data_IF_340574008328
#
_entry.id   IF_340574008328
#
_cell.length_a   1.000
_cell.length_b   1.000
_cell.length_c   1.000
_cell.angle_alpha   90.00
_cell.angle_beta   90.00
_cell.angle_gamma   90.00
#
_symmetry.space_group_name_H-M   'P 1'
#
loop_
_entity.id
_entity.type
_entity.pdbx_description
1 polymer ?
#
# COMPACT_ATOMS: atom_id res chain seq x y z
N UNK A 1 0.66 -39.16 -44.34
CA UNK A 1 1.13 -38.06 -44.34
C UNK A 1 0.62 -36.36 -43.93
N UNK A 2 -0.11 -36.09 -42.96
CA UNK A 2 0.43 -35.40 -41.90
C UNK A 2 0.40 -33.60 -43.06
N UNK A 3 0.28 -32.50 -42.44
CA UNK A 3 -0.04 -31.71 -41.41
C UNK A 3 -0.76 -30.48 -41.84
N UNK A 4 -1.56 -29.60 -41.38
CA UNK A 4 -1.28 -29.63 -39.95
C UNK A 4 -2.69 -28.78 -39.36
N UNK A 5 -3.03 -28.65 -38.08
CA UNK A 5 -3.89 -27.37 -37.52
C UNK A 5 -3.36 -26.27 -38.14
N UNK A 6 -4.07 -25.25 -38.21
CA UNK A 6 -3.73 -24.11 -38.07
C UNK A 6 -3.90 -23.10 -36.95
N UNK A 7 -2.78 -22.10 -36.38
CA UNK A 7 -2.78 -21.80 -35.02
C UNK A 7 -4.08 -21.15 -34.69
N UNK A 8 -4.52 -21.32 -33.54
CA UNK A 8 -5.43 -20.70 -33.18
C UNK A 8 -4.94 -19.24 -32.76
N UNK A 9 -6.02 -18.03 -33.68
CA UNK A 9 -5.10 -16.86 -33.70
C UNK A 9 -5.26 -16.21 -32.22
N UNK A 10 -4.25 -16.27 -31.60
CA UNK A 10 -4.24 -16.19 -29.93
C UNK A 10 -4.68 -14.85 -30.16
N UNK A 11 -5.71 -14.36 -29.23
CA UNK A 11 -6.41 -13.52 -28.16
C UNK A 11 -4.70 -13.53 -27.55
N UNK A 12 -4.27 -12.39 -28.23
CA UNK A 12 -3.33 -11.87 -27.73
C UNK A 12 -4.33 -10.88 -26.10
N UNK A 13 -4.81 -11.18 -25.62
CA UNK A 13 -5.37 -10.22 -24.86
C UNK A 13 -4.42 -9.06 -24.90
N UNK A 14 -4.63 -8.07 -25.37
CA UNK A 14 -4.65 -6.26 -25.24
C UNK A 14 -4.51 -6.20 -23.92
N UNK A 15 -3.51 -6.56 -22.84
CA UNK A 15 -3.39 -6.33 -21.86
C UNK A 15 -3.19 -4.89 -22.44
N UNK A 16 -4.17 -3.97 -22.27
CA UNK A 16 -3.88 -2.78 -22.57
C UNK A 16 -2.35 -1.92 -21.46
N UNK A 17 -2.06 -0.90 -22.32
CA UNK A 17 -0.73 -0.02 -22.08
C UNK A 17 -1.30 0.92 -20.62
N UNK A 18 -1.96 -0.12 -20.02
CA UNK A 18 -2.61 0.39 -18.57
C UNK A 18 -1.85 0.02 -17.97
N UNK A 19 -1.10 0.15 -16.72
CA UNK A 19 -0.32 0.06 -15.91
C UNK A 19 -0.97 -1.30 -14.54
N UNK A 20 -0.28 -2.32 -14.41
CA UNK A 20 -0.87 -3.24 -14.07
C UNK A 20 -1.29 -2.27 -12.61
N UNK A 21 -2.68 -2.16 -12.09
CA UNK A 21 -3.02 -2.11 -10.74
C UNK A 21 -2.61 -2.74 -9.49
N UNK A 22 -2.04 -1.93 -8.56
CA UNK A 22 -1.99 -2.50 -7.55
C UNK A 22 -2.62 -1.27 -6.03
N UNK A 23 -3.14 -2.72 -5.06
CA UNK A 23 -3.31 -2.21 -3.84
C UNK A 23 -2.91 -2.29 -3.06
N UNK A 24 -2.69 -1.50 -1.73
CA UNK A 24 -1.54 -1.42 -0.69
C UNK A 24 -2.03 -1.40 0.34
N UNK A 25 -1.55 -2.90 1.40
CA UNK A 25 -2.76 -3.12 2.66
C UNK A 25 -1.23 -2.67 3.52
N UNK A 26 -1.53 -1.63 4.37
CA UNK A 26 -0.29 -1.51 5.61
C UNK A 26 -1.24 -2.02 6.50
N UNK A 27 -0.69 -2.85 7.56
CA UNK A 27 -0.23 -3.56 8.77
C UNK A 27 0.04 -2.05 9.68
N UNK A 28 -0.45 -1.49 10.82
CA UNK A 28 -0.28 0.10 11.19
C UNK A 28 0.78 0.07 12.21
N UNK A 29 0.59 -1.86 13.19
CA UNK A 29 1.74 -1.84 14.16
C UNK A 29 2.66 -2.13 13.83
N UNK A 30 2.60 -3.38 12.63
CA UNK A 30 4.37 -3.58 12.41
C UNK A 30 4.89 -2.77 11.51
N UNK A 31 4.22 -1.68 11.17
CA UNK A 31 4.82 -0.18 10.49
C UNK A 31 5.54 0.25 11.44
N UNK A 32 4.76 0.91 12.36
CA UNK A 32 5.18 1.49 13.77
C UNK A 32 6.28 0.99 14.28
N UNK A 33 6.03 -0.43 14.63
CA UNK A 33 7.62 -1.05 15.69
C UNK A 33 8.65 -0.98 14.51
N UNK A 34 8.43 -1.90 13.57
CA UNK A 34 9.03 -1.61 12.46
C UNK A 34 9.97 -0.18 11.73
N UNK A 35 9.13 0.51 11.78
CA UNK A 35 10.01 1.71 11.01
C UNK A 35 9.72 3.37 11.77
N UNK A 36 8.94 3.41 12.56
CA UNK A 36 9.07 4.39 12.68
C UNK A 36 8.55 4.70 14.70
N UNK A 37 8.62 3.68 15.41
CA UNK A 37 9.24 3.62 16.40
C UNK A 37 10.50 4.64 17.10
N UNK A 38 10.90 5.37 17.93
CA UNK A 38 12.06 5.48 17.97
C UNK A 38 12.41 6.59 17.31
N UNK A 39 11.92 7.15 16.40
CA UNK A 39 12.02 8.12 15.60
C UNK A 39 11.44 9.59 15.86
N UNK A 40 12.47 10.57 15.73
CA UNK A 40 11.92 11.95 15.87
C UNK A 40 10.76 12.30 14.99
N UNK A 41 10.96 11.97 13.75
CA UNK A 41 9.88 12.15 12.64
C UNK A 41 8.45 10.72 12.84
N UNK A 42 7.26 11.05 13.11
CA UNK A 42 6.65 9.62 13.03
C UNK A 42 5.35 9.77 11.44
N UNK A 43 5.14 10.52 10.95
CA UNK A 43 4.56 10.57 9.90
C UNK A 43 4.99 10.46 8.72
N UNK A 44 4.63 9.53 7.91
CA UNK A 44 5.17 8.96 6.63
C UNK A 44 3.97 8.26 5.40
N UNK A 45 3.99 9.54 4.40
CA UNK A 45 3.29 9.71 3.16
C UNK A 45 2.98 7.84 2.79
N UNK A 46 2.24 7.01 3.04
CA UNK A 46 2.09 5.90 2.48
C UNK A 46 2.22 5.43 0.91
N UNK A 47 1.55 6.23 0.23
CA UNK A 47 1.40 6.68 -0.98
C UNK A 47 2.80 6.50 -1.76
N UNK A 48 3.64 7.74 -0.95
CA UNK A 48 4.92 7.93 -1.99
C UNK A 48 5.84 6.96 -1.50
N UNK A 49 5.81 6.48 -0.21
CA UNK A 49 6.45 5.17 0.06
C UNK A 49 5.95 3.75 -0.97
N UNK A 50 5.08 3.74 -0.89
CA UNK A 50 4.65 2.45 -2.09
C UNK A 50 5.19 2.54 -3.54
N UNK A 51 5.05 4.17 -4.16
CA UNK A 51 5.46 4.57 -5.24
C UNK A 51 6.95 4.09 -5.29
N UNK A 52 7.63 4.21 -4.40
CA UNK A 52 9.22 4.08 -4.43
C UNK A 52 9.76 3.04 -4.14
N UNK A 53 8.51 1.89 -3.97
CA UNK A 53 9.15 0.09 -3.60
C UNK A 53 9.15 -0.20 -4.43
N UNK A 54 7.81 -0.11 -5.71
CA UNK A 54 7.00 -0.76 -6.52
C UNK A 54 7.67 -0.52 -7.87
N UNK A 55 7.96 -1.25 -8.81
CA UNK A 55 8.54 -1.27 -9.59
C UNK A 55 7.75 -0.35 -10.76
N UNK A 56 8.37 -0.03 -11.50
CA UNK A 56 8.22 1.19 -12.58
C UNK A 56 6.68 0.40 -13.88
N UNK A 57 5.90 1.07 -13.93
CA UNK A 57 4.59 0.69 -15.07
C UNK A 57 3.64 -0.21 -13.52
N UNK A 58 3.75 0.02 -12.81
CA UNK A 58 2.41 -0.11 -11.52
C UNK A 58 1.65 1.37 -11.48
N UNK A 59 0.71 0.96 -10.96
CA UNK A 59 -0.58 1.93 -10.46
C UNK A 59 -0.52 1.74 -9.65
N UNK A 60 -0.37 2.66 -8.21
CA UNK A 60 -1.43 2.35 -6.91
C UNK A 60 -2.68 2.89 -7.20
N UNK A 61 -3.68 2.22 -7.03
CA UNK A 61 -5.27 2.57 -7.17
C UNK A 61 -5.94 2.45 -5.78
N UNK A 62 -5.16 1.94 -5.15
CA UNK A 62 -6.07 2.10 -3.43
C UNK A 62 -4.93 2.00 -2.51
N UNK A 63 -4.81 2.26 -1.16
CA UNK A 63 -3.74 2.53 -0.09
C UNK A 63 -4.86 2.08 0.69
N UNK A 64 -4.60 1.21 1.74
CA UNK A 64 -5.57 1.15 2.93
C UNK A 64 -4.61 0.47 4.07
N UNK A 65 -5.25 1.21 4.99
CA UNK A 65 -4.57 1.20 6.55
C UNK A 65 -5.13 0.24 7.61
N UNK A 66 -4.55 -0.54 8.34
CA UNK A 66 -5.59 -1.34 9.26
C UNK A 66 -4.61 -0.87 10.44
N UNK A 67 -4.99 -0.84 11.42
CA UNK A 67 -4.55 -0.72 13.00
C UNK A 67 -5.95 -0.84 13.81
N UNK A 68 -5.56 -1.45 14.70
CA UNK A 68 -6.48 -1.10 16.15
C UNK A 68 -6.35 -0.21 16.89
N UNK A 69 -7.38 0.79 17.64
CA UNK A 69 -7.26 1.54 18.57
C UNK A 69 -6.38 2.02 19.72
N UNK A 70 -5.32 2.61 20.25
CA UNK A 70 -4.83 2.33 21.27
C UNK A 70 -5.74 2.88 22.12
N UNK A 71 -5.40 2.32 23.26
CA UNK A 71 -6.04 3.25 24.96
C UNK A 71 -5.45 3.74 25.90
N UNK A 72 -6.26 4.41 26.56
CA UNK A 72 -4.83 5.59 27.11
C UNK A 72 -4.82 4.68 28.44
N UNK A 73 -4.75 3.38 28.73
CA UNK A 73 -4.60 2.80 29.98
C UNK A 73 -2.90 2.75 30.31
N UNK A 74 -2.12 2.89 29.87
CA UNK A 74 -0.82 3.24 30.11
C UNK A 74 -0.14 4.29 29.98
N UNK A 75 -0.74 4.91 28.30
CA UNK A 75 -0.06 6.66 28.12
C UNK A 75 -1.60 7.05 27.80
N UNK A 76 -1.69 7.66 28.54
CA UNK A 76 -2.98 8.70 28.89
C UNK A 76 -3.19 9.52 27.21
N UNK A 77 -2.07 9.81 26.78
CA UNK A 77 -2.06 10.65 25.71
C UNK A 77 -1.87 9.64 24.03
N UNK A 78 -1.22 8.44 24.37
CA UNK A 78 -1.34 7.60 23.03
C UNK A 78 -2.71 7.61 22.32
N UNK A 79 -3.90 8.04 22.34
CA UNK A 79 -5.31 8.07 21.95
C UNK A 79 -5.17 9.34 20.88
N UNK A 80 -4.82 9.94 21.46
CA UNK A 80 -4.35 11.60 20.94
C UNK A 80 -3.27 11.81 19.52
N UNK A 81 -2.26 11.03 20.17
CA UNK A 81 -1.27 10.96 19.02
C UNK A 81 -1.40 9.80 18.04
N UNK A 82 -2.22 9.10 18.11
CA UNK A 82 -2.56 7.66 17.07
C UNK A 82 -3.20 8.90 15.95
N UNK A 83 -4.74 9.46 16.80
CA UNK A 83 -5.71 10.33 16.05
C UNK A 83 -5.20 11.32 15.11
N UNK A 84 -4.04 11.55 15.62
CA UNK A 84 -3.12 12.62 14.99
C UNK A 84 -2.46 12.44 13.83
N UNK A 85 -1.88 11.06 13.30
CA UNK A 85 -1.25 10.25 12.90
C UNK A 85 -2.39 10.01 11.89
N UNK A 86 -3.67 9.44 12.47
CA UNK A 86 -5.18 9.57 11.46
C UNK A 86 -4.89 9.97 10.56
N UNK A 87 -5.42 10.96 10.84
CA UNK A 87 -5.89 12.55 10.70
C UNK A 87 -4.58 12.92 8.84
N UNK A 88 -3.35 12.58 9.93
CA UNK A 88 -2.45 12.90 8.86
C UNK A 88 -2.02 12.05 7.65
N UNK A 89 -2.74 10.92 7.84
CA UNK A 89 -3.15 9.77 6.54
C UNK A 89 -4.34 9.99 5.53
N UNK A 90 -5.36 11.16 6.65
CA UNK A 90 -6.36 11.30 5.36
C UNK A 90 -6.09 12.27 4.57
N UNK A 91 -4.60 12.53 4.43
CA UNK A 91 -4.46 13.83 3.27
C UNK A 91 -3.56 13.21 2.72
N UNK A 92 -3.36 12.30 2.25
CA UNK A 92 -2.20 11.51 1.09
C UNK A 92 -3.14 11.11 0.34
#
# INVERSE_FOLDING_TARGET
MLLAQGPLSGAALAIRGEGMGVWVYVDGFNLYYGALKGRPYRWLNLKTLSEEILPQGRNIEKVKYFTARVSGAIDPDAPRRQQVYLNALDTV
#
